data_IF_037881137145
#
_entry.id   IF_037881137145
#
_cell.length_a   1.000
_cell.length_b   1.000
_cell.length_c   1.000
_cell.angle_alpha   90.00
_cell.angle_beta   90.00
_cell.angle_gamma   90.00
#
_symmetry.space_group_name_H-M   'P 1'
#
loop_
_entity.id
_entity.type
_entity.pdbx_description
1 polymer ?
#
# COMPACT_ATOMS: atom_id res chain seq x y z
N UNK A 1 4.30 -13.60 0.16
CA UNK A 1 2.98 -13.72 -0.48
C UNK A 1 3.21 -14.22 -1.61
N UNK A 2 4.27 -13.41 -2.48
CA UNK A 2 3.99 -14.46 -3.97
C UNK A 2 3.67 -15.82 -4.03
N UNK A 3 4.70 -16.63 -3.30
CA UNK A 3 4.76 -18.05 -3.26
C UNK A 3 4.32 -18.91 -2.86
N UNK A 4 2.31 -18.18 -1.52
CA UNK A 4 1.77 -18.35 -1.36
C UNK A 4 0.70 -18.31 -2.52
N UNK A 5 0.45 -17.15 -3.54
CA UNK A 5 -0.26 -16.95 -4.72
C UNK A 5 -0.03 -18.05 -5.87
N UNK A 6 1.43 -18.53 -6.30
CA UNK A 6 2.12 -19.51 -7.02
C UNK A 6 1.84 -20.89 -6.62
N UNK A 7 1.79 -21.68 -5.02
CA UNK A 7 1.02 -22.30 -4.37
C UNK A 7 -0.44 -22.31 -4.88
N UNK A 8 -1.38 -21.07 -4.75
CA UNK A 8 -2.40 -21.02 -5.24
C UNK A 8 -2.82 -21.27 -6.40
N UNK A 9 -1.67 -21.99 -7.59
CA UNK A 9 -1.94 -22.21 -8.66
C UNK A 9 -2.34 -20.26 -9.40
N UNK A 10 -1.94 -19.60 -8.88
CA UNK A 10 -1.97 -18.26 -9.62
C UNK A 10 -0.02 -17.79 -10.31
N UNK A 11 0.26 -17.34 -11.56
CA UNK A 11 1.36 -16.67 -12.03
C UNK A 11 0.81 -15.37 -11.57
N UNK A 12 2.24 -14.90 -10.63
CA UNK A 12 2.66 -13.59 -10.46
C UNK A 12 3.14 -13.01 -11.67
N UNK A 13 2.53 -11.95 -12.72
CA UNK A 13 3.05 -11.37 -13.58
C UNK A 13 3.57 -9.70 -13.52
N UNK A 14 3.61 -8.79 -12.17
CA UNK A 14 4.38 -7.79 -11.74
C UNK A 14 3.89 -7.97 -10.24
N UNK A 15 4.81 -7.15 -9.71
CA UNK A 15 5.58 -6.74 -8.54
C UNK A 15 6.26 -5.14 -8.40
N UNK A 16 5.14 -4.29 -7.92
CA UNK A 16 5.29 -3.26 -7.82
C UNK A 16 5.63 -2.22 -6.37
N UNK A 17 6.63 -1.73 -6.11
CA UNK A 17 6.87 -1.15 -4.74
C UNK A 17 6.39 -0.02 -4.77
N UNK A 18 5.01 0.69 -4.06
CA UNK A 18 5.06 1.82 -3.50
C UNK A 18 5.14 2.49 -2.77
N UNK A 19 6.41 2.42 -2.05
CA UNK A 19 6.29 2.49 -0.31
C UNK A 19 6.81 3.60 -0.27
N UNK A 20 7.33 4.81 -1.14
CA UNK A 20 7.40 6.09 -1.08
C UNK A 20 6.17 6.77 -1.27
N UNK A 21 5.62 6.43 -2.20
CA UNK A 21 3.93 6.68 -2.18
C UNK A 21 3.16 6.56 -1.35
N UNK A 22 3.37 5.85 -0.18
CA UNK A 22 2.62 5.16 0.70
C UNK A 22 3.10 6.26 1.98
N UNK A 23 4.48 6.89 1.72
CA UNK A 23 4.71 7.85 3.10
C UNK A 23 4.51 8.90 2.78
N UNK A 24 4.28 9.64 1.65
CA UNK A 24 3.72 10.62 1.05
C UNK A 24 2.37 10.80 1.54
N UNK A 25 1.96 9.95 1.33
CA UNK A 25 0.32 9.75 1.61
C UNK A 25 0.23 9.70 3.16
N UNK A 26 0.72 9.06 3.97
CA UNK A 26 0.77 9.26 5.32
C UNK A 26 0.66 10.50 5.50
N UNK A 27 2.03 11.13 5.91
CA UNK A 27 2.20 12.62 5.70
C UNK A 27 1.19 13.73 5.84
N UNK A 28 0.65 13.31 4.30
CA UNK A 28 -0.56 14.58 3.73
C UNK A 28 -1.68 14.15 4.96
N UNK A 29 -1.60 12.57 5.39
CA UNK A 29 -2.90 12.46 6.22
C UNK A 29 -2.70 13.30 7.53
N UNK A 30 -1.44 12.80 8.21
CA UNK A 30 -0.96 13.85 9.42
C UNK A 30 -1.35 15.24 9.19
N UNK A 31 -1.23 15.65 8.12
CA UNK A 31 -1.11 16.78 8.29
C UNK A 31 -2.40 17.32 8.73
N UNK A 32 -3.50 16.67 7.27
CA UNK A 32 -5.20 17.25 7.24
C UNK A 32 -5.80 16.43 8.74
N UNK A 33 -4.92 15.53 9.26
CA UNK A 33 -5.60 15.19 10.90
C UNK A 33 -5.26 16.13 11.74
N UNK A 34 -4.11 17.01 11.89
CA UNK A 34 -3.30 18.02 13.01
C UNK A 34 -4.04 19.37 11.82
N UNK A 35 -4.58 19.45 11.20
CA UNK A 35 -5.45 20.85 10.86
C UNK A 35 -7.13 20.89 11.26
N UNK A 36 -7.83 19.53 11.39
CA UNK A 36 -9.01 19.29 11.67
C UNK A 36 -9.25 18.78 13.52
N UNK A 37 -7.83 19.07 14.15
CA UNK A 37 -7.67 18.36 15.20
C UNK A 37 -8.74 18.16 16.26
N UNK A 38 -9.53 19.23 16.21
CA UNK A 38 -10.82 19.27 16.70
C UNK A 38 -11.97 19.00 16.56
N UNK A 39 -12.18 18.79 15.39
CA UNK A 39 -13.37 17.67 14.68
C UNK A 39 -13.04 16.35 15.07
N UNK A 40 -11.88 15.92 14.94
CA UNK A 40 -11.41 14.68 14.70
C UNK A 40 -11.70 14.08 16.41
N UNK A 41 -11.24 14.87 17.49
CA UNK A 41 -11.20 14.95 18.94
C UNK A 41 -12.48 14.58 19.23
N UNK A 42 -13.78 15.67 18.52
CA UNK A 42 -15.14 15.56 19.01
C UNK A 42 -15.48 13.98 18.35
N UNK A 43 -15.84 13.61 17.13
CA UNK A 43 -16.01 12.78 16.40
C UNK A 43 -15.75 11.30 16.84
N UNK A 44 -13.65 11.12 17.07
CA UNK A 44 -13.29 10.05 17.27
C UNK A 44 -13.00 9.86 19.14
N UNK A 45 -13.33 10.61 19.39
CA UNK A 45 -13.00 11.15 21.47
C UNK A 45 -10.83 11.54 21.31
N UNK A 46 -10.94 12.00 22.32
CA UNK A 46 -9.13 12.54 22.49
C UNK A 46 -8.13 11.45 21.93
N UNK A 47 -8.37 10.31 22.56
CA UNK A 47 -7.46 8.64 22.91
C UNK A 47 -7.45 8.61 21.62
N UNK A 48 -8.45 8.40 20.58
CA UNK A 48 -8.62 7.33 19.74
C UNK A 48 -7.53 8.41 18.67
N UNK A 49 -7.86 9.72 18.59
CA UNK A 49 -7.26 10.80 17.71
C UNK A 49 -5.57 10.76 18.14
N UNK A 50 -5.34 10.55 19.15
CA UNK A 50 -3.95 10.65 19.76
C UNK A 50 -3.53 9.41 18.95
N UNK A 51 -3.60 8.30 19.55
CA UNK A 51 -3.46 6.77 18.43
C UNK A 51 -3.36 7.21 17.64
N UNK A 52 -4.44 7.25 16.13
CA UNK A 52 -4.34 7.80 14.84
C UNK A 52 -3.49 8.15 14.77
N UNK A 53 -2.74 9.87 15.01
CA UNK A 53 -1.84 10.71 14.85
C UNK A 53 -0.86 10.18 14.98
N UNK A 54 -0.48 8.91 15.95
CA UNK A 54 0.77 8.65 16.15
C UNK A 54 1.40 7.61 15.55
N UNK A 55 0.33 6.57 15.32
CA UNK A 55 0.35 5.34 14.25
C UNK A 55 0.74 6.13 13.06
N UNK A 56 -0.13 6.77 12.44
CA UNK A 56 0.37 7.45 11.13
C UNK A 56 1.58 7.99 10.93
N UNK A 57 2.17 8.99 11.48
CA UNK A 57 3.34 9.34 11.93
C UNK A 57 4.42 8.47 11.97
N UNK A 58 3.98 7.50 12.84
CA UNK A 58 5.06 6.41 13.04
C UNK A 58 5.08 5.73 11.61
N UNK A 59 4.38 5.05 11.13
CA UNK A 59 4.21 4.32 9.53
C UNK A 59 4.92 5.09 8.73
N UNK A 60 4.69 6.69 8.02
CA UNK A 60 5.52 7.33 7.69
C UNK A 60 6.70 7.18 7.41
N UNK A 61 7.84 7.19 8.78
CA UNK A 61 8.88 7.59 8.99
C UNK A 61 9.52 6.05 9.06
N UNK A 62 8.16 4.86 8.91
CA UNK A 62 8.88 3.29 8.51
C UNK A 62 8.72 3.42 6.98
N UNK A 63 7.97 3.54 6.81
CA UNK A 63 8.03 3.62 4.92
C UNK A 63 9.09 4.53 4.33
N UNK A 64 9.47 5.68 4.97
CA UNK A 64 11.05 6.74 4.69
C UNK A 64 12.13 6.22 4.93
N UNK A 65 12.30 5.18 6.06
CA UNK A 65 13.25 4.38 6.20
C UNK A 65 13.47 3.01 5.61
N UNK A 66 12.19 2.51 4.85
CA UNK A 66 12.53 1.29 4.27
C UNK A 66 12.26 0.23 5.48
N UNK A 67 11.51 -0.07 6.56
CA UNK A 67 11.25 -0.54 7.65
C UNK A 67 9.94 -1.48 7.07
N UNK A 68 9.15 -0.71 6.44
CA UNK A 68 7.73 -1.63 5.67
C UNK A 68 7.62 -1.25 4.51
N UNK A 69 6.93 -1.99 3.53
CA UNK A 69 6.96 -1.54 2.41
C UNK A 69 4.79 -2.16 1.58
N UNK A 70 4.93 -1.49 0.79
CA UNK A 70 3.56 -1.60 0.42
C UNK A 70 3.81 -2.22 -0.86
N UNK A 71 3.30 -3.25 -1.48
CA UNK A 71 3.03 -3.99 -2.69
C UNK A 71 2.21 -4.47 -3.78
N UNK A 72 1.64 -3.59 -4.86
CA UNK A 72 1.14 -3.99 -5.69
C UNK A 72 1.50 -5.50 -6.78
N UNK A 73 0.39 -6.39 -6.26
CA UNK A 73 0.65 -7.39 -7.26
C UNK A 73 -0.38 -8.12 -8.41
N UNK A 74 -0.16 -8.24 -9.29
CA UNK A 74 -0.75 -8.69 -10.76
C UNK A 74 -0.39 -10.30 -10.29
N UNK A 75 -1.21 -10.83 -10.46
CA UNK A 75 -1.38 -12.52 -10.76
C UNK A 75 -2.41 -12.76 -11.64
N UNK A 76 -2.19 -13.80 -12.21
CA UNK A 76 -3.14 -14.37 -13.18
C UNK A 76 -3.28 -15.72 -12.71
N UNK A 77 -4.67 -16.66 -13.18
CA UNK A 77 -4.67 -17.89 -13.56
C UNK A 77 -4.54 -18.23 -15.09
N UNK A 78 -3.60 -19.01 -15.20
CA UNK A 78 -3.55 -19.45 -16.48
C UNK A 78 -4.84 -20.00 -17.38
N UNK A 79 -5.22 -19.78 -18.38
CA UNK A 79 -6.00 -20.87 -18.83
C UNK A 79 -5.79 -22.15 -19.05
N UNK A 80 -6.37 -23.05 -19.23
CA UNK A 80 -6.02 -24.24 -19.85
C UNK A 80 -4.61 -24.62 -20.79
N UNK A 81 -5.09 -23.65 -21.69
CA UNK A 81 -3.98 -23.81 -22.86
C UNK A 81 -2.40 -22.69 -22.08
N UNK A 82 -2.59 -22.67 -20.91
CA UNK A 82 -1.41 -21.77 -20.38
C UNK A 82 -1.67 -20.55 -20.86
N UNK A 83 -2.56 -19.80 -21.27
CA UNK A 83 -2.28 -18.60 -21.73
C UNK A 83 -2.67 -17.56 -20.42
N UNK A 84 -1.77 -16.86 -19.97
CA UNK A 84 -2.05 -15.49 -19.36
C UNK A 84 -3.39 -14.43 -19.65
N UNK A 85 -3.52 -14.70 -21.11
CA UNK A 85 -4.51 -12.99 -21.74
C UNK A 85 -3.69 -11.49 -21.41
N UNK A 86 -2.61 -11.64 -20.78
CA UNK A 86 -1.86 -10.03 -20.70
C UNK A 86 -0.83 -10.01 -21.84
N UNK A 87 -0.65 -8.93 -22.37
CA UNK A 87 0.74 -8.59 -23.24
C UNK A 87 1.77 -9.00 -22.02
N UNK A 88 2.70 -8.97 -23.47
CA UNK A 88 4.10 -9.67 -22.98
C UNK A 88 4.82 -8.53 -22.57
N UNK A 89 4.26 -7.49 -22.64
CA UNK A 89 4.92 -6.25 -21.62
C UNK A 89 3.62 -5.19 -20.96
N UNK A 90 3.99 -5.73 -19.96
CA UNK A 90 2.62 -4.69 -19.03
C UNK A 90 3.16 -3.34 -19.04
N UNK A 91 3.82 -2.71 -19.08
CA UNK A 91 4.20 -1.40 -19.29
C UNK A 91 5.17 -0.82 -20.15
N UNK A 92 4.95 0.37 -20.74
CA UNK A 92 6.33 1.04 -21.37
C UNK A 92 6.63 2.54 -20.92
N UNK A 93 7.68 2.46 -20.27
CA UNK A 93 8.24 3.60 -19.83
C UNK A 93 8.80 4.19 -21.23
N UNK A 94 7.76 5.88 -21.19
CA UNK A 94 8.29 6.45 -21.98
C UNK A 94 9.91 7.67 -21.70
#
# INVERSE_FOLDING_TARGET
TVTMLERAGFEVRDVESIREHYAHTLRRWVTNLEAQWERAVRLAGPGRARVWRLYMAACALAFERNRIGVNQVLAVRATESGTSGLPLRSRTWN
#
